data_IF_441794968279
#
_entry.id   IF_441794968279
#
_cell.length_a   1.000
_cell.length_b   1.000
_cell.length_c   1.000
_cell.angle_alpha   90.00
_cell.angle_beta   90.00
_cell.angle_gamma   90.00
#
_symmetry.space_group_name_H-M   'P 1'
#
loop_
_entity.id
_entity.type
_entity.pdbx_description
1 polymer ?
#
# COMPACT_ATOMS: atom_id res chain seq x y z
N UNK A 1 -12.99 9.47 -18.83
CA UNK A 1 -14.64 8.98 -18.62
C UNK A 1 -14.11 7.58 -18.08
N UNK A 2 -14.27 7.40 -17.09
CA UNK A 2 -14.18 6.01 -16.23
C UNK A 2 -15.19 5.04 -16.13
N UNK A 3 -15.18 3.78 -17.08
CA UNK A 3 -16.07 3.18 -16.82
C UNK A 3 -15.89 1.74 -15.90
N UNK A 4 -17.21 1.81 -14.43
CA UNK A 4 -16.88 0.76 -14.11
C UNK A 4 -17.55 -0.12 -14.66
N UNK A 5 -17.35 -1.53 -15.12
CA UNK A 5 -18.35 -2.40 -15.54
C UNK A 5 -18.44 -3.34 -14.41
N UNK A 6 -19.63 -4.16 -14.61
CA UNK A 6 -19.72 -4.92 -13.25
C UNK A 6 -19.02 -5.54 -11.83
N UNK A 7 -18.48 -4.08 -11.62
CA UNK A 7 -17.31 -4.43 -10.02
C UNK A 7 -16.42 -3.76 -10.69
N UNK A 8 -15.81 -3.78 -11.81
CA UNK A 8 -14.28 -3.94 -12.28
C UNK A 8 -13.84 -2.11 -13.11
N UNK A 9 -13.00 -2.22 -11.90
CA UNK A 9 -11.97 -0.89 -12.56
C UNK A 9 -11.67 -1.06 -13.50
N UNK A 10 -11.84 -0.20 -14.86
CA UNK A 10 -10.98 -0.61 -16.04
C UNK A 10 -10.24 1.10 -16.53
N UNK A 11 -9.23 0.92 -16.19
CA UNK A 11 -8.35 1.91 -16.61
C UNK A 11 -7.27 2.02 -18.05
N UNK A 12 -6.94 3.14 -18.97
CA UNK A 12 -6.28 3.20 -19.81
C UNK A 12 -5.08 3.22 -19.42
N UNK A 13 -4.60 3.47 -18.18
CA UNK A 13 -3.35 3.90 -17.87
C UNK A 13 -3.49 4.02 -16.22
N UNK A 14 -2.61 3.69 -15.48
CA UNK A 14 -2.21 4.05 -13.90
C UNK A 14 -1.14 4.61 -13.50
N UNK A 15 -1.11 5.21 -12.21
CA UNK A 15 0.25 5.05 -11.73
C UNK A 15 -0.39 4.47 -9.88
N UNK A 16 0.49 2.63 -9.73
CA UNK A 16 -0.68 2.29 -8.32
C UNK A 16 0.57 2.22 -6.98
N UNK A 17 0.49 2.74 -6.05
CA UNK A 17 0.94 2.58 -4.94
C UNK A 17 0.56 1.33 -4.58
N UNK A 18 1.25 0.19 -3.80
CA UNK A 18 1.10 -0.89 -3.23
C UNK A 18 1.31 -1.18 -1.92
N UNK A 19 0.61 -1.55 -0.87
CA UNK A 19 1.07 -1.97 0.38
C UNK A 19 -0.19 -2.20 1.03
N UNK A 20 -0.05 -2.73 2.99
CA UNK A 20 -0.90 -3.09 3.40
C UNK A 20 -1.79 -1.69 4.14
N UNK A 21 -0.39 -0.57 4.05
CA UNK A 21 -0.96 0.62 4.78
C UNK A 21 -1.86 0.92 6.06
N UNK A 22 -1.94 -0.23 7.07
CA UNK A 22 -2.26 -0.03 8.04
C UNK A 22 -1.51 1.11 9.04
N UNK A 23 -2.15 2.09 9.39
CA UNK A 23 -2.03 3.04 10.37
C UNK A 23 -2.26 4.00 9.21
N UNK A 24 -1.92 4.01 8.17
CA UNK A 24 -1.39 5.09 7.06
C UNK A 24 -0.25 6.39 7.50
N UNK A 25 0.81 5.50 8.35
CA UNK A 25 1.57 6.22 8.89
C UNK A 25 2.69 7.47 7.82
N UNK A 26 3.25 8.22 8.70
CA UNK A 26 4.38 9.11 7.61
C UNK A 26 5.24 8.17 6.45
N UNK A 27 5.40 7.24 6.91
CA UNK A 27 6.11 6.21 5.55
C UNK A 27 5.29 5.87 4.61
N UNK A 28 3.47 5.14 4.89
CA UNK A 28 2.99 5.05 4.15
C UNK A 28 2.79 5.96 2.90
N UNK A 29 2.04 7.30 3.48
CA UNK A 29 1.81 8.34 3.36
C UNK A 29 3.07 8.93 2.01
N UNK A 30 3.99 8.57 2.04
CA UNK A 30 5.41 8.92 1.45
C UNK A 30 5.18 8.38 -0.13
N UNK A 31 4.90 6.88 0.06
CA UNK A 31 4.34 5.86 -1.02
C UNK A 31 3.37 6.82 -1.51
N UNK A 32 2.48 6.70 -0.94
CA UNK A 32 1.04 7.28 -1.59
C UNK A 32 1.54 8.44 -2.38
N UNK A 33 2.02 9.66 -2.01
CA UNK A 33 2.03 11.27 -2.78
C UNK A 33 2.74 11.00 -3.63
N UNK A 34 3.83 10.09 -3.42
CA UNK A 34 4.98 9.82 -4.71
C UNK A 34 4.27 8.83 -5.77
N UNK A 35 3.35 8.11 -5.75
CA UNK A 35 2.40 8.17 -6.87
C UNK A 35 0.98 8.89 -7.43
N UNK A 36 0.93 9.45 -6.32
CA UNK A 36 -0.18 11.15 -6.49
C UNK A 36 0.65 11.82 -7.96
N UNK A 37 2.26 12.30 -7.32
CA UNK A 37 2.67 13.19 -7.83
C UNK A 37 2.77 12.11 -9.46
N UNK A 38 3.53 11.00 -9.56
CA UNK A 38 3.92 10.67 -11.07
C UNK A 38 2.34 10.70 -11.77
N UNK A 39 1.34 10.09 -11.13
CA UNK A 39 -0.14 9.94 -11.72
C UNK A 39 -0.28 11.36 -12.62
N UNK A 40 0.18 12.52 -11.77
CA UNK A 40 -0.10 13.77 -12.28
C UNK A 40 1.11 14.08 -14.01
N UNK A 41 2.22 13.53 -13.49
CA UNK A 41 3.04 13.92 -14.37
C UNK A 41 3.18 12.81 -15.72
N UNK A 42 2.44 12.04 -15.78
CA UNK A 42 1.76 10.68 -16.42
C UNK A 42 0.78 10.99 -17.27
N UNK A 43 0.04 12.07 -16.46
CA UNK A 43 -1.51 12.52 -16.92
C UNK A 43 -2.57 10.79 -17.26
N UNK A 44 -2.06 10.27 -15.93
CA UNK A 44 -3.23 9.15 -15.48
C UNK A 44 -3.93 8.63 -13.97
N UNK A 45 -4.69 8.52 -13.66
CA UNK A 45 -5.25 8.67 -12.50
C UNK A 45 -4.11 7.41 -11.60
N UNK A 46 -4.03 8.17 -10.42
CA UNK A 46 -3.76 7.62 -9.07
C UNK A 46 -4.60 5.99 -8.67
N UNK A 47 -3.62 5.05 -8.33
CA UNK A 47 -4.47 3.87 -7.38
C UNK A 47 -3.63 3.57 -6.66
N UNK A 48 -4.31 3.48 -5.11
CA UNK A 48 -3.89 3.10 -4.17
C UNK A 48 -4.15 1.26 -4.21
N UNK A 49 -3.35 0.49 -4.08
CA UNK A 49 -3.89 -0.75 -4.23
C UNK A 49 -3.51 -1.42 -2.76
N UNK A 50 -4.61 -1.82 -1.78
CA UNK A 50 -4.42 -2.36 -0.65
C UNK A 50 -5.12 -3.46 0.24
N UNK A 51 -4.81 -3.97 0.81
CA UNK A 51 -5.64 -5.31 1.87
C UNK A 51 -6.25 -5.12 3.01
N UNK A 52 -7.38 -5.88 3.40
CA UNK A 52 -7.82 -5.95 4.29
C UNK A 52 -8.26 -7.64 4.70
N UNK A 53 -8.43 -8.06 5.80
CA UNK A 53 -7.19 -7.53 7.18
C UNK A 53 -6.09 -7.35 6.66
N UNK A 54 -5.22 -6.25 7.02
CA UNK A 54 -3.65 -6.64 6.53
C UNK A 54 -2.65 -8.21 6.69
N UNK A 55 -2.15 -7.68 5.97
CA UNK A 55 -1.65 -9.22 5.82
C UNK A 55 -0.88 -9.70 7.11
N UNK A 56 -0.24 -8.12 7.88
CA UNK A 56 0.48 -9.06 9.11
C UNK A 56 -0.63 -9.37 10.02
N UNK A 57 -1.98 -8.74 10.21
CA UNK A 57 -3.14 -9.04 11.23
C UNK A 57 -3.35 -10.46 10.70
N UNK A 58 -3.62 -11.06 9.63
CA UNK A 58 -4.39 -12.33 8.83
C UNK A 58 -2.73 -13.60 9.43
N UNK A 59 -1.91 -13.46 9.08
CA UNK A 59 -0.77 -14.14 9.46
C UNK A 59 0.14 -14.29 10.57
N UNK A 60 0.10 -13.32 11.57
CA UNK A 60 0.33 -13.21 12.83
C UNK A 60 -0.26 -12.57 13.95
N UNK A 61 -1.89 -12.49 13.38
CA UNK A 61 -2.73 -12.12 14.87
C UNK A 61 -2.52 -10.52 15.19
N UNK A 62 -1.86 -9.98 14.78
CA UNK A 62 -1.32 -8.41 14.82
C UNK A 62 -2.59 -7.56 15.05
N UNK A 63 -2.37 -6.63 16.18
CA UNK A 63 -3.53 -6.03 16.01
C UNK A 63 -3.58 -4.63 14.69
N UNK A 64 -4.80 -4.62 14.50
CA UNK A 64 -4.81 -3.67 13.65
C UNK A 64 -5.04 -1.94 13.72
N UNK A 65 -4.48 -1.80 12.99
CA UNK A 65 -4.08 -0.14 13.51
C UNK A 65 -4.62 0.91 13.21
N UNK A 66 -5.66 0.97 11.69
CA UNK A 66 -6.77 1.87 11.37
C UNK A 66 -7.75 0.93 11.18
N UNK A 67 -8.74 0.87 11.57
CA UNK A 67 -10.17 0.31 10.68
C UNK A 67 -10.00 0.26 9.03
N UNK A 68 -10.79 -0.10 8.34
CA UNK A 68 -10.70 -0.52 6.38
C UNK A 68 -11.44 1.04 6.24
N UNK A 69 -12.17 1.54 6.92
CA UNK A 69 -13.05 3.15 6.54
C UNK A 69 -12.56 3.66 7.13
N UNK A 70 -11.60 4.02 7.84
CA UNK A 70 -10.78 5.02 8.50
C UNK A 70 -9.50 5.21 7.51
N UNK A 71 -8.66 3.89 7.04
CA UNK A 71 -7.68 3.66 6.42
C UNK A 71 -7.89 4.29 4.70
N UNK A 72 -9.39 3.51 4.18
CA UNK A 72 -9.63 4.37 3.09
C UNK A 72 -10.04 5.80 3.02
N UNK A 73 -10.78 6.17 3.85
CA UNK A 73 -10.51 7.72 4.34
C UNK A 73 -9.20 8.68 4.28
N UNK A 74 -8.39 8.29 5.25
CA UNK A 74 -7.24 8.53 5.01
C UNK A 74 -6.21 8.40 3.85
N UNK A 75 -6.39 7.49 3.06
CA UNK A 75 -5.88 7.55 1.54
C UNK A 75 -6.28 8.57 0.80
N UNK A 76 -7.55 8.51 0.61
CA UNK A 76 -8.64 9.58 -0.24
C UNK A 76 -7.98 11.37 0.42
N UNK A 77 -7.94 11.17 1.64
CA UNK A 77 -6.83 12.68 1.79
C UNK A 77 -5.91 12.86 1.31
N UNK A 78 -5.16 11.95 1.35
CA UNK A 78 -3.69 12.07 0.09
C UNK A 78 -4.12 12.49 -1.23
N UNK A 79 -4.95 12.25 -1.98
CA UNK A 79 -5.44 12.83 -3.38
C UNK A 79 -5.05 11.59 -4.00
N UNK A 80 -5.87 10.74 -3.69
CA UNK A 80 -5.58 9.58 -4.89
C UNK A 80 -7.21 9.57 -5.10
N UNK A 81 -7.16 9.02 -6.75
CA UNK A 81 -8.22 8.75 -7.38
C UNK A 81 -8.81 7.56 -6.91
N UNK A 82 -8.27 6.04 -7.02
CA UNK A 82 -9.31 5.02 -6.91
C UNK A 82 -8.41 4.60 -5.82
N UNK A 83 -8.97 3.60 -4.85
CA UNK A 83 -8.38 2.46 -4.11
C UNK A 83 -9.05 1.24 -4.04
N UNK A 84 -8.44 0.53 -4.02
CA UNK A 84 -8.35 -1.20 -4.32
C UNK A 84 -8.33 -2.00 -3.44
N UNK A 85 -9.58 -2.07 -2.25
CA UNK A 85 -9.18 -3.45 -1.20
C UNK A 85 -9.17 -4.74 -1.80
N UNK A 86 -8.01 -5.61 -1.64
CA UNK A 86 -8.20 -7.01 -1.84
C UNK A 86 -8.33 -7.67 -0.64
N UNK A 87 -9.35 -8.04 -0.59
CA UNK A 87 -9.92 -9.21 0.51
C UNK A 87 -8.68 -9.98 0.45
N UNK A 88 -8.09 -9.71 1.85
CA UNK A 88 -6.74 -11.09 2.50
C UNK A 88 -7.06 -12.32 2.56
N UNK A 89 -7.74 -13.30 2.18
CA UNK A 89 -7.87 -14.58 2.85
C UNK A 89 -7.16 -15.34 2.66
N UNK A 90 -7.41 -16.92 2.85
CA UNK A 90 -6.38 -18.14 2.89
C UNK A 90 -6.14 -18.19 1.11
N UNK A 91 -7.28 -18.14 0.63
CA UNK A 91 -6.67 -17.99 -1.65
C UNK A 91 -5.83 -16.47 -1.52
N UNK A 92 -6.02 -16.02 -0.97
CA UNK A 92 -4.97 -14.46 -1.52
C UNK A 92 -3.89 -14.76 -1.25
N UNK A 93 -3.39 -15.19 0.38
CA UNK A 93 -2.20 -16.04 0.88
C UNK A 93 -1.74 -16.72 0.07
N UNK A 94 -1.96 -17.75 -0.53
CA UNK A 94 -1.67 -19.11 -1.38
C UNK A 94 -1.55 -18.84 -2.59
N UNK A 95 -1.86 -17.15 -3.36
CA UNK A 95 -1.77 -17.35 -4.51
C UNK A 95 0.22 -17.05 -4.93
N UNK A 96 0.71 -17.74 -6.44
CA UNK A 96 1.75 -17.13 -6.67
C UNK A 96 2.23 -15.84 -7.03
N UNK A 97 3.06 -15.67 -7.01
CA UNK A 97 3.59 -14.07 -7.37
C UNK A 97 3.16 -13.64 -8.38
N UNK A 98 3.17 -14.72 -9.57
CA UNK A 98 2.66 -14.47 -11.30
C UNK A 98 0.67 -13.68 -11.16
N UNK A 99 0.26 -14.35 -10.41
CA UNK A 99 -1.21 -13.95 -10.14
C UNK A 99 -1.55 -12.87 -9.75
N UNK A 100 -0.68 -12.39 -8.79
CA UNK A 100 -0.81 -11.01 -8.45
C UNK A 100 -0.10 -9.73 -9.41
N UNK A 101 0.69 -10.01 -10.15
CA UNK A 101 1.33 -9.24 -11.52
C UNK A 101 0.49 -9.67 -12.56
N UNK A 102 -0.25 -10.91 -12.46
CA UNK A 102 -1.39 -10.81 -13.60
C UNK A 102 -2.76 -9.66 -13.38
N UNK A 103 -2.73 -9.87 -12.36
CA UNK A 103 -3.61 -8.67 -11.77
C UNK A 103 -3.62 -7.47 -11.24
N UNK A 104 -2.16 -7.09 -11.40
CA UNK A 104 -1.93 -5.59 -11.53
C UNK A 104 -1.95 -5.10 -12.99
N UNK A 105 -1.45 -5.85 -13.49
CA UNK A 105 -1.50 -5.66 -15.20
C UNK A 105 -2.65 -5.31 -16.09
N UNK A 106 -4.19 -5.87 -15.36
CA UNK A 106 -5.72 -5.22 -15.52
C UNK A 106 -5.57 -3.61 -15.32
N UNK A 107 -5.13 -3.17 -14.04
CA UNK A 107 -5.01 -2.25 -14.04
C UNK A 107 -3.75 -0.79 -15.22
N UNK A 108 -3.35 -1.67 -16.41
CA UNK A 108 -2.57 -0.90 -17.28
C UNK A 108 -1.62 -0.05 -16.53
N UNK A 109 -0.85 -0.12 -15.25
CA UNK A 109 0.38 0.29 -14.66
C UNK A 109 1.43 1.05 -15.78
N UNK A 110 1.29 2.34 -15.60
CA UNK A 110 2.79 3.38 -16.43
C UNK A 110 3.69 3.04 -15.28
N UNK A 111 3.46 2.93 -13.97
CA UNK A 111 4.24 3.42 -12.89
C UNK A 111 3.68 2.52 -11.66
N UNK A 112 4.48 1.87 -10.84
CA UNK A 112 4.10 1.48 -10.09
C UNK A 112 5.20 1.71 -8.64
N UNK A 113 4.48 2.77 -8.07
CA UNK A 113 5.91 3.00 -6.35
C UNK A 113 4.78 1.53 -5.15
N UNK A 114 6.38 1.85 -4.59
CA UNK A 114 6.14 0.83 -3.59
C UNK A 114 7.60 0.93 -2.10
N UNK A 115 7.58 0.72 -1.30
CA UNK A 115 8.38 0.58 -0.46
C UNK A 115 9.31 -0.30 -0.55
N UNK A 116 10.72 0.06 -0.27
CA UNK A 116 12.15 -0.91 -0.47
C UNK A 116 11.88 -2.32 0.14
N UNK A 117 10.86 -2.64 1.51
CA UNK A 117 10.72 -3.96 1.60
C UNK A 117 9.58 -5.02 1.03
N UNK A 118 8.92 -4.44 0.02
CA UNK A 118 7.62 -4.65 -0.26
C UNK A 118 8.11 -6.21 -0.67
N UNK A 119 7.05 -7.36 -0.15
CA UNK A 119 6.90 -8.33 -0.38
C UNK A 119 5.68 -9.02 -0.84
N UNK A 120 5.23 -10.09 -1.89
CA UNK A 120 4.39 -10.44 -2.17
C UNK A 120 4.09 -11.90 -2.74
N UNK A 121 2.77 -12.78 -2.84
CA UNK A 121 2.68 -13.90 -3.54
C UNK A 121 2.92 -14.94 -2.15
N UNK A 122 2.68 -16.12 -2.72
CA UNK A 122 2.99 -17.35 -1.58
C UNK A 122 3.95 -17.42 -1.03
N UNK A 123 4.54 -17.44 0.38
CA UNK A 123 5.89 -17.52 1.15
C UNK A 123 6.38 -16.41 1.13
N UNK A 124 5.85 -15.14 0.33
CA UNK A 124 6.79 -13.48 0.38
C UNK A 124 7.90 -14.07 -0.76
N UNK A 125 7.41 -15.05 -2.20
CA UNK A 125 8.21 -15.25 -2.97
C UNK A 125 8.23 -13.84 -3.87
N UNK A 126 7.82 -13.28 -3.91
CA UNK A 126 7.43 -12.05 -4.96
C UNK A 126 8.41 -10.56 -4.01
N UNK A 127 9.34 -9.97 -4.71
CA UNK A 127 9.62 -8.85 -4.53
C UNK A 127 10.21 -7.85 -5.06
N UNK A 128 10.62 -6.92 -4.95
CA UNK A 128 10.95 -5.40 -5.78
C UNK A 128 11.54 -5.77 -7.45
N UNK A 129 12.72 -6.64 -6.87
CA UNK A 129 13.20 -7.26 -8.54
C UNK A 129 12.63 -8.23 -9.47
N UNK A 130 11.30 -9.01 -8.62
CA UNK A 130 10.30 -9.67 -9.99
C UNK A 130 9.85 -8.58 -10.10
N UNK A 131 9.06 -7.69 -9.73
CA UNK A 131 8.19 -6.53 -10.36
C UNK A 131 9.13 -5.35 -11.16
N UNK A 132 10.32 -5.52 -11.25
CA UNK A 132 11.20 -4.59 -12.01
C UNK A 132 10.85 -5.42 -13.28
N UNK A 133 10.59 -6.84 -13.65
CA UNK A 133 10.77 -7.39 -14.53
C UNK A 133 9.10 -7.12 -15.70
N UNK A 134 8.61 -6.86 -14.57
CA UNK A 134 6.94 -6.47 -15.27
C UNK A 134 6.93 -5.08 -15.78
N UNK A 135 6.98 -4.12 -14.74
CA UNK A 135 6.61 -2.99 -14.29
C UNK A 135 7.81 -1.66 -13.84
N UNK A 136 7.51 -0.61 -14.52
CA UNK A 136 8.56 0.60 -14.20
C UNK A 136 7.97 0.89 -12.59
N UNK A 137 8.87 0.59 -12.05
CA UNK A 137 8.72 0.70 -10.09
C UNK A 137 9.60 1.62 -10.35
N UNK A 138 9.07 2.53 -8.68
CA UNK A 138 9.31 2.97 -8.01
C UNK A 138 10.10 3.12 -7.02
N UNK A 139 10.78 2.84 -5.86
CA UNK A 139 11.09 2.83 -4.66
C UNK A 139 11.04 3.81 -3.70
N UNK A 140 10.01 4.10 -2.81
CA UNK A 140 10.08 4.85 -2.12
C UNK A 140 11.14 4.76 -0.57
N UNK A 141 11.81 5.65 -0.36
CA UNK A 141 12.77 5.43 0.71
C UNK A 141 11.70 5.51 1.84
N UNK A 142 12.91 4.88 2.89
CA UNK A 142 11.94 4.72 4.40
C UNK A 142 12.22 6.28 5.05
N UNK A 143 11.20 6.30 5.36
CA UNK A 143 11.08 7.77 6.27
C UNK A 143 11.10 7.43 8.01
N UNK A 144 11.77 8.81 8.68
CA UNK A 144 12.32 8.33 9.74
C UNK A 144 12.28 9.52 10.43
N UNK A 145 11.49 9.46 11.90
CA UNK A 145 11.35 10.29 12.68
C UNK A 145 12.43 11.37 12.98
N UNK A 146 12.24 12.67 14.06
CA UNK A 146 13.72 13.60 13.79
C UNK A 146 14.55 12.94 14.51
N UNK A 147 13.69 12.37 15.87
CA UNK A 147 15.05 10.90 16.74
C UNK A 147 15.92 9.94 15.87
N UNK A 148 15.73 10.01 14.43
CA UNK A 148 16.41 9.06 13.58
C UNK A 148 15.99 8.02 13.42
N UNK A 149 14.90 7.63 14.46
CA UNK A 149 14.13 6.07 14.25
C UNK A 149 13.27 5.57 12.80
N UNK A 150 13.13 4.58 12.35
CA UNK A 150 12.33 4.28 11.37
C UNK A 150 11.11 4.87 11.60
N UNK A 151 10.12 5.12 11.15
CA UNK A 151 8.74 5.07 11.05
C UNK A 151 8.05 3.82 10.14
N UNK A 152 7.32 2.96 11.24
CA UNK A 152 6.84 1.57 10.81
C UNK A 152 5.72 0.92 11.37
N UNK A 153 4.56 0.24 11.15
CA UNK A 153 3.68 0.04 11.46
C UNK A 153 3.86 -1.21 12.71
N UNK A 154 5.33 -2.00 12.56
CA UNK A 154 5.66 -2.32 13.58
C UNK A 154 5.77 -1.58 15.01
N UNK A 155 6.47 -0.72 14.63
CA UNK A 155 7.25 0.28 15.87
C UNK A 155 5.74 0.97 16.49
N UNK A 156 5.12 1.55 15.75
CA UNK A 156 3.86 1.88 15.83
C UNK A 156 2.74 0.91 16.92
N UNK A 157 2.73 -0.23 16.17
CA UNK A 157 1.86 -1.10 17.69
C UNK A 157 2.78 -1.42 19.08
N UNK A 158 4.14 -1.19 19.03
CA UNK A 158 5.59 -1.26 19.77
C UNK A 158 4.67 -0.16 20.41
N UNK A 159 4.64 0.81 20.45
CA UNK A 159 4.56 2.29 21.32
C UNK A 159 3.15 2.09 21.61
N UNK A 160 1.97 1.72 20.68
CA UNK A 160 0.67 1.00 21.94
C UNK A 160 0.72 0.35 22.41
N UNK A 161 1.62 -0.18 22.63
CA UNK A 161 1.37 -1.68 23.76
C UNK A 161 2.19 -1.41 24.56
N UNK A 162 3.15 -0.28 24.66
CA UNK A 162 3.60 0.24 25.81
C UNK A 162 3.22 1.77 26.60
N UNK A 163 2.19 1.84 25.96
CA UNK A 163 1.27 2.78 26.04
C UNK A 163 1.53 4.25 26.22
N UNK A 164 2.55 4.45 24.74
CA UNK A 164 3.00 5.63 23.96
C UNK A 164 2.00 5.96 23.37
N UNK A 165 1.10 6.49 23.48
CA UNK A 165 -0.18 6.96 22.71
C UNK A 165 0.52 8.34 22.17
N UNK A 166 0.82 8.97 22.67
CA UNK A 166 1.92 10.65 22.09
C UNK A 166 2.76 9.95 21.05
N UNK A 167 3.72 9.62 21.01
CA UNK A 167 4.70 9.27 20.08
C UNK A 167 4.20 8.78 18.96
N UNK A 168 3.38 7.18 19.43
CA UNK A 168 2.39 6.73 18.18
C UNK A 168 1.50 7.28 17.43
N UNK A 169 0.85 8.37 17.83
CA UNK A 169 0.33 9.42 17.14
C UNK A 169 1.36 10.20 15.97
N UNK A 170 1.91 10.90 16.80
CA UNK A 170 3.06 11.40 16.03
C UNK A 170 3.55 11.00 14.74
N UNK A 171 4.09 9.56 15.10
CA UNK A 171 4.31 8.30 13.97
C UNK A 171 3.32 8.54 12.66
N UNK A 172 2.11 8.35 13.34
CA UNK A 172 0.76 8.34 12.31
C UNK A 172 0.56 9.19 11.23
N UNK A 173 1.11 10.83 12.05
CA UNK A 173 1.08 12.26 11.64
C UNK A 173 -0.59 12.64 10.73
N UNK A 174 -1.67 12.03 11.78
CA UNK A 174 -3.36 12.68 11.96
C UNK A 174 -4.09 12.90 13.00
#
# INVERSE_FOLDING_TARGET
MQTIKDGVLTLKGSVIAIGAFDGVHKGHQAVIRQAVEQSLIHQVPSVVYTFDPPPRHFFKGAQILTPIQEKVRRIYKLGVNYVIVASFDEWYATRPPEDFISELSKLNPVEVSIGSEFRFGKNRKGDVELLKKYFQINVTLPVYCNDGELISSTRIRQLLSEGDYQQSYSLLGW
#
